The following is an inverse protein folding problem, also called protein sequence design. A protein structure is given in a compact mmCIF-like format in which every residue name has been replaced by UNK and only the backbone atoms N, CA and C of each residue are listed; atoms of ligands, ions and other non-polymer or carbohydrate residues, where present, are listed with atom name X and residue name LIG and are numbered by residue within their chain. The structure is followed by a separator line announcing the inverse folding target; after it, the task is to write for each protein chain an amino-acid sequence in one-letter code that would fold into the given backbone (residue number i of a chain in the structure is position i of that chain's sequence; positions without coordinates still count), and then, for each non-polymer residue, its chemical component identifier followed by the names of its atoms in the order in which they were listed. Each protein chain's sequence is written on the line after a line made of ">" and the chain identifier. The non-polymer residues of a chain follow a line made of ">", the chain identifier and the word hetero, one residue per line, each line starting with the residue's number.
data_IF_932576438091
#
_entry.id   IF_932576438091
#
_cell.length_a   1.000
_cell.length_b   1.000
_cell.length_c   1.000
_cell.angle_alpha   90.00
_cell.angle_beta   90.00
_cell.angle_gamma   90.00
#
_symmetry.space_group_name_H-M   'P 1'
#
loop_
_entity.id
_entity.type
_entity.pdbx_description
1 polymer ?
#
# COMPACT_ATOMS: atom_id res chain seq x y z
N UNK A 1 11.85 15.37 -1.96
CA UNK A 1 10.89 14.40 -1.18
C UNK A 1 10.24 13.35 -1.56
N UNK A 2 10.44 11.76 -1.15
CA UNK A 2 10.30 10.62 -1.32
C UNK A 2 9.30 10.08 -0.42
N UNK A 3 8.80 9.39 -1.00
CA UNK A 3 7.37 8.50 -0.21
C UNK A 3 7.85 7.86 1.27
N UNK A 4 9.48 7.20 0.81
CA UNK A 4 10.29 6.02 1.55
C UNK A 4 11.39 6.38 1.75
N UNK A 5 12.76 6.27 3.06
CA UNK A 5 13.87 6.48 2.90
C UNK A 5 14.92 5.42 1.90
N UNK A 6 15.75 5.55 1.94
CA UNK A 6 16.40 4.86 0.80
C UNK A 6 16.71 3.37 1.52
N UNK A 7 16.77 3.17 2.43
CA UNK A 7 16.89 1.89 2.79
C UNK A 7 15.27 1.22 3.15
N UNK A 8 13.77 1.83 2.83
CA UNK A 8 12.85 0.99 3.03
C UNK A 8 12.92 0.84 0.94
N UNK A 9 13.14 2.02 0.38
CA UNK A 9 13.42 1.96 -0.38
C UNK A 9 13.63 0.58 -1.32
N UNK A 10 14.97 0.27 -0.52
CA UNK A 10 15.83 -0.85 -1.27
C UNK A 10 14.85 -2.42 -0.58
N UNK A 11 14.46 -2.12 0.91
CA UNK A 11 13.34 -3.61 0.93
C UNK A 11 12.34 -3.88 0.14
N UNK A 12 11.54 -2.97 -0.30
CA UNK A 12 10.42 -2.75 -1.22
C UNK A 12 11.27 -3.34 -2.36
N UNK A 13 12.14 -3.46 -3.26
CA UNK A 13 12.50 -3.42 -4.42
C UNK A 13 13.23 -4.82 -4.39
N UNK A 14 14.00 -5.25 -2.98
CA UNK A 14 13.97 -6.54 -2.56
C UNK A 14 12.71 -7.25 -2.79
N UNK A 15 11.54 -7.37 -2.56
CA UNK A 15 10.91 -8.12 -2.08
C UNK A 15 10.11 -7.77 -3.54
N UNK A 16 9.86 -6.62 -4.31
CA UNK A 16 9.31 -6.87 -5.29
C UNK A 16 9.98 -7.54 -6.60
N UNK A 17 11.24 -7.61 -6.16
CA UNK A 17 11.72 -8.52 -7.49
C UNK A 17 12.14 -10.61 -7.19
N UNK A 18 11.60 -10.76 -6.16
CA UNK A 18 11.27 -12.35 -5.71
C UNK A 18 10.10 -12.49 -5.42
N UNK A 19 9.10 -11.24 -5.58
CA UNK A 19 8.09 -11.62 -5.91
C UNK A 19 7.20 -12.56 -6.53
N UNK A 20 6.38 -13.98 -6.47
CA UNK A 20 5.84 -14.65 -7.45
C UNK A 20 4.33 -14.81 -7.41
N UNK A 21 3.86 -13.88 -6.18
CA UNK A 21 2.25 -13.65 -5.71
C UNK A 21 2.49 -11.57 -5.98
N UNK A 22 1.12 -11.34 -5.91
CA UNK A 22 0.58 -10.15 -4.97
C UNK A 22 1.54 -9.33 -4.12
N UNK A 23 2.07 -8.48 -4.11
CA UNK A 23 2.64 -7.46 -2.98
C UNK A 23 1.94 -6.69 -2.04
N UNK A 24 1.36 -6.83 -1.06
CA UNK A 24 0.68 -5.55 -0.31
C UNK A 24 2.12 -4.84 0.69
N UNK A 25 1.83 -3.66 0.39
CA UNK A 25 3.11 -2.42 1.31
C UNK A 25 1.87 -1.33 2.16
N UNK A 26 2.34 -1.52 3.50
CA UNK A 26 1.51 -1.04 4.65
C UNK A 26 2.46 -0.13 4.47
N UNK A 27 1.76 1.25 5.07
CA UNK A 27 2.85 2.50 5.53
C UNK A 27 1.93 3.84 5.51
N UNK A 28 2.37 4.35 6.62
CA UNK A 28 2.30 5.63 7.15
C UNK A 28 2.95 6.93 6.50
N UNK A 29 2.09 7.98 6.02
CA UNK A 29 2.57 8.95 5.83
C UNK A 29 1.76 10.38 6.24
N UNK A 30 2.24 11.48 6.05
CA UNK A 30 1.53 13.09 6.17
C UNK A 30 1.11 13.33 4.71
N UNK A 31 1.35 12.97 3.58
CA UNK A 31 0.71 13.24 2.41
C UNK A 31 -0.68 12.74 1.98
N UNK A 32 -1.75 13.98 1.64
CA UNK A 32 -2.60 13.63 0.90
C UNK A 32 -3.27 12.45 -0.04
N UNK A 33 -3.92 11.84 -0.58
CA UNK A 33 -4.22 11.02 -2.04
C UNK A 33 -3.37 11.82 -2.91
N UNK A 34 -3.60 12.98 -3.27
CA UNK A 34 -3.38 13.34 -4.79
C UNK A 34 -1.91 13.38 -5.44
N UNK A 35 -1.33 13.78 -3.63
CA UNK A 35 -0.10 13.68 -3.61
C UNK A 35 1.08 12.63 -3.35
N UNK A 36 0.28 11.11 -2.39
CA UNK A 36 0.65 10.69 -2.23
C UNK A 36 0.67 9.40 -3.58
N UNK A 37 0.09 9.58 -4.38
CA UNK A 37 -0.24 9.16 -6.13
C UNK A 37 0.98 9.53 -6.71
N UNK A 38 1.26 10.98 -6.89
CA UNK A 38 2.38 10.77 -7.39
C UNK A 38 3.64 10.17 -7.10
N UNK A 39 3.77 10.24 -5.83
CA UNK A 39 5.15 9.89 -4.95
C UNK A 39 5.08 7.99 -5.30
N UNK A 40 3.93 7.86 -5.42
CA UNK A 40 3.48 6.29 -5.34
C UNK A 40 4.38 5.63 -7.12
N UNK A 41 3.52 6.49 -7.94
CA UNK A 41 3.94 6.05 -9.37
C UNK A 41 5.46 6.69 -9.55
N UNK A 42 6.13 7.82 -9.34
CA UNK A 42 6.94 7.95 -8.90
C UNK A 42 8.19 7.12 -8.88
N UNK A 43 8.28 6.35 -7.36
CA UNK A 43 8.46 5.63 -6.90
C UNK A 43 8.89 4.29 -8.20
N UNK A 44 7.66 3.94 -8.40
CA UNK A 44 7.79 2.26 -9.04
C UNK A 44 7.88 2.70 -10.54
N UNK A 45 8.35 3.75 -11.19
CA UNK A 45 8.19 4.20 -12.76
C UNK A 45 9.91 4.44 -12.12
N UNK A 46 10.29 5.16 -11.55
CA UNK A 46 11.91 5.57 -11.25
C UNK A 46 12.84 3.64 -11.22
N UNK A 47 11.96 2.60 -10.64
CA UNK A 47 12.25 1.25 -10.83
C UNK A 47 12.11 0.34 -11.69
N UNK A 48 12.03 0.76 -12.51
CA UNK A 48 11.16 0.81 -14.27
C UNK A 48 10.30 -0.85 -13.75
N UNK A 49 9.50 -0.47 -13.26
CA UNK A 49 7.92 -1.33 -12.76
C UNK A 49 6.93 -0.02 -13.54
N UNK A 50 6.50 -0.56 -14.64
CA UNK A 50 5.21 -0.38 -15.80
C UNK A 50 4.50 -0.30 -15.25
N UNK A 51 3.56 0.49 -15.30
CA UNK A 51 2.45 0.07 -14.18
C UNK A 51 1.31 1.04 -14.58
N UNK A 52 -0.20 0.54 -14.76
CA UNK A 52 -1.23 0.92 -14.85
C UNK A 52 -2.19 0.97 -12.90
N UNK A 53 -2.20 2.70 -12.78
CA UNK A 53 -2.49 2.42 -11.26
C UNK A 53 -3.48 3.16 -10.77
N UNK A 54 -4.25 2.32 -10.82
CA UNK A 54 -6.16 2.28 -9.41
C UNK A 54 -5.79 2.64 -8.36
N UNK A 55 -6.66 3.80 -8.03
CA UNK A 55 -6.82 4.05 -6.38
C UNK A 55 -7.98 4.31 -5.65
N UNK A 56 -8.24 4.04 -4.51
CA UNK A 56 -9.34 3.54 -3.50
C UNK A 56 -9.04 4.79 -2.10
N UNK A 57 -9.78 5.61 -2.38
CA UNK A 57 -9.58 6.57 -1.25
C UNK A 57 -10.77 6.02 -0.33
N UNK A 58 -10.93 5.55 1.09
CA UNK A 58 -11.80 6.11 1.87
C UNK A 58 -12.89 7.78 2.37
N UNK A 59 -13.56 7.87 2.14
CA UNK A 59 -14.81 9.01 2.37
C UNK A 59 -14.01 9.87 3.01
N UNK A 60 -13.21 9.55 4.30
CA UNK A 60 -12.36 10.64 4.73
C UNK A 60 -11.02 10.86 4.31
N UNK A 61 -10.59 10.54 3.48
CA UNK A 61 -9.13 10.90 2.74
C UNK A 61 -7.93 10.28 3.84
N UNK A 62 -8.58 9.66 5.25
CA UNK A 62 -7.40 9.10 5.62
C UNK A 62 -6.60 7.60 5.78
N UNK A 63 -7.54 6.76 4.74
CA UNK A 63 -7.11 5.53 4.41
C UNK A 63 -6.99 5.31 2.96
N UNK A 64 -6.09 4.98 2.37
CA UNK A 64 -6.09 4.34 0.77
C UNK A 64 -5.48 3.25 0.66
N UNK A 65 -5.80 2.76 -0.43
CA UNK A 65 -5.38 2.09 -1.27
C UNK A 65 -4.84 2.22 -2.84
N UNK A 66 -3.56 1.81 -2.93
CA UNK A 66 -2.94 2.36 -4.53
C UNK A 66 -2.56 1.11 -4.89
N UNK A 67 -3.26 -0.01 -6.02
CA UNK A 67 -3.20 -0.80 -6.87
C UNK A 67 -2.56 -0.70 -8.30
N UNK A 68 -1.33 -1.10 -8.18
CA UNK A 68 -0.58 -0.90 -9.48
C UNK A 68 0.03 -2.41 -10.30
N UNK A 69 -0.53 -2.65 -11.74
CA UNK A 69 -0.30 -3.65 -12.13
C UNK A 69 1.36 -3.73 -12.88
N UNK A 70 1.83 -4.83 -12.83
CA UNK A 70 3.19 -4.76 -12.88
C UNK A 70 2.89 -5.64 -14.65
N UNK A 71 4.01 -5.11 -15.58
CA UNK A 71 3.80 -6.17 -16.91
C UNK A 71 3.89 -7.20 -16.92
N UNK A 72 4.73 -8.51 -15.56
CA UNK A 72 4.52 -9.47 -15.41
C UNK A 72 3.49 -10.34 -14.88
N UNK A 73 2.32 -9.55 -14.94
CA UNK A 73 1.08 -10.17 -13.87
C UNK A 73 1.20 -9.99 -12.89
N UNK A 74 2.00 -9.74 -12.14
CA UNK A 74 1.93 -9.27 -10.70
C UNK A 74 1.32 -8.60 -10.20
N UNK A 75 0.07 -8.07 -9.36
CA UNK A 75 -0.01 -6.88 -8.53
C UNK A 75 0.38 -6.22 -7.22
N UNK A 76 1.11 -4.55 -7.22
CA UNK A 76 1.22 -4.13 -6.14
C UNK A 76 0.30 -3.43 -5.44
N UNK A 77 0.04 -3.30 -4.53
CA UNK A 77 -0.66 -2.94 -3.38
C UNK A 77 0.06 -1.84 -2.04
N UNK A 78 -0.27 -0.47 -2.92
CA UNK A 78 -0.24 0.42 -1.40
C UNK A 78 -0.92 0.64 -0.59
N UNK A 79 -1.05 0.21 0.69
CA UNK A 79 -1.93 0.40 1.92
C UNK A 79 -1.55 1.53 2.72
N UNK A 80 -2.30 2.48 2.16
CA UNK A 80 -1.56 3.72 3.22
C UNK A 80 -2.97 4.20 3.99
N UNK A 81 -2.63 4.64 5.27
CA UNK A 81 -3.14 5.50 6.24
C UNK A 81 -1.89 7.08 6.69
N UNK A 82 -3.30 7.94 6.87
CA UNK A 82 -2.34 9.77 6.82
C UNK A 82 -2.10 9.63 8.51
N UNK A 83 -0.85 10.22 8.44
CA UNK A 83 -0.12 10.26 10.25
C UNK A 83 0.25 11.50 10.06
N UNK A 84 1.43 11.88 10.77
CA UNK A 84 2.07 13.00 11.12
C UNK A 84 3.53 12.73 10.75
N UNK A 85 3.80 11.28 10.77
CA UNK A 85 4.97 10.75 10.68
C UNK A 85 5.02 9.65 9.39
N UNK A 86 5.82 9.58 8.96
CA UNK A 86 6.18 9.12 7.23
C UNK A 86 6.75 7.61 8.23
N UNK A 87 6.35 6.27 7.60
CA UNK A 87 7.14 4.73 8.33
C UNK A 87 6.18 4.02 7.54
N UNK A 88 7.45 3.01 6.84
CA UNK A 88 6.86 1.79 6.12
C UNK A 88 6.66 0.36 7.38
N UNK A 89 5.33 0.04 7.41
CA UNK A 89 4.88 -1.03 8.39
C UNK A 89 4.89 -2.18 7.82
N UNK A 90 4.95 -2.67 6.96
CA UNK A 90 5.20 -3.64 6.50
C UNK A 90 4.80 -3.92 4.86
N UNK A 91 5.68 -5.27 4.44
CA UNK A 91 5.44 -6.25 2.97
C UNK A 91 5.43 -7.09 3.19
N UNK A 92 3.87 -8.08 2.61
CA UNK A 92 3.54 -8.85 2.70
C UNK A 92 3.23 -9.17 1.33
N UNK A 93 3.71 -10.78 1.05
CA UNK A 93 2.56 -11.29 -0.10
C UNK A 93 1.57 -11.61 0.37
N UNK A 94 0.47 -11.69 -1.33
CA UNK A 94 -0.75 -12.36 -0.57
C UNK A 94 -0.92 -12.58 -1.43
N UNK A 95 -2.54 -13.72 -1.56
CA UNK A 95 -3.11 -14.59 -2.38
C UNK A 95 -4.36 -13.47 -3.40
N UNK A 96 -4.65 -13.84 -3.99
CA UNK A 96 -5.79 -13.06 -5.33
C UNK A 96 -7.15 -13.03 -4.18
N UNK A 97 -7.06 -14.36 -3.42
CA UNK A 97 -8.05 -14.41 -2.50
C UNK A 97 -8.33 -13.19 -1.61
N UNK A 98 -7.07 -12.76 -0.87
CA UNK A 98 -6.81 -11.46 0.20
C UNK A 98 -7.34 -10.31 -0.15
N UNK A 99 -6.55 -10.42 -1.66
CA UNK A 99 -6.51 -9.08 -2.31
C UNK A 99 -7.86 -8.75 -2.64
N UNK A 100 -8.96 -9.80 -3.27
CA UNK A 100 -10.36 -9.60 -3.41
C UNK A 100 -10.80 -8.90 -2.14
N UNK A 101 -10.88 -9.44 -0.62
CA UNK A 101 -11.12 -9.14 0.06
C UNK A 101 -11.02 -7.89 0.82
N UNK A 102 -9.60 -6.86 0.16
CA UNK A 102 -9.41 -5.69 0.47
C UNK A 102 -9.72 -5.08 -0.14
N UNK A 103 -10.15 -5.47 -1.25
CA UNK A 103 -11.18 -4.36 -2.34
C UNK A 103 -12.27 -4.38 -2.34
N UNK A 104 -12.51 -5.00 -2.12
CA UNK A 104 -14.59 -5.21 -1.52
C UNK A 104 -14.80 -4.24 -0.54
N UNK A 105 -13.83 -4.75 0.63
CA UNK A 105 -13.83 -3.45 1.57
C UNK A 105 -13.56 -2.05 1.45
N UNK A 106 -12.54 -1.52 0.25
CA UNK A 106 -12.66 -0.22 -0.06
C UNK A 106 -13.66 -0.02 -0.86
N UNK A 107 -14.77 -0.90 -1.86
CA UNK A 107 -15.32 -0.91 -3.00
C UNK A 107 -16.86 -0.16 -2.40
N UNK A 108 -17.16 -1.09 -1.09
CA UNK A 108 -18.24 -1.11 -0.07
C UNK A 108 -18.89 0.13 0.32
N UNK A 109 -17.93 1.25 0.24
CA UNK A 109 -17.90 2.57 1.01
C UNK A 109 -18.08 2.46 2.60
N UNK A 110 -18.02 1.04 3.28
CA UNK A 110 -18.23 1.07 4.58
C UNK A 110 -16.84 0.41 4.79
N UNK A 111 -15.45 1.09 4.97
CA UNK A 111 -14.32 1.02 5.84
C UNK A 111 -14.79 1.61 7.09
N UNK A 112 -15.62 0.29 8.03
CA UNK A 112 -16.33 0.33 9.57
C UNK A 112 -16.09 -0.68 9.71
N UNK A 113 -15.11 -1.76 9.07
CA UNK A 113 -15.67 -3.33 9.43
C UNK A 113 -14.08 -3.82 9.75
N UNK A 114 -14.40 -4.42 11.41
CA UNK A 114 -12.70 -5.07 12.04
C UNK A 114 -11.79 -5.65 10.82
N UNK A 115 -12.56 -6.22 10.34
CA UNK A 115 -11.59 -7.43 9.33
C UNK A 115 -10.73 -6.31 8.55
N UNK A 116 -11.36 -5.01 7.93
CA UNK A 116 -10.37 -4.44 7.23
C UNK A 116 -9.82 -3.39 8.21
N UNK A 117 -9.83 -3.70 9.57
CA UNK A 117 -8.83 -3.46 10.51
C UNK A 117 -8.24 -4.16 11.11
N UNK A 118 -7.74 -5.62 10.53
CA UNK A 118 -7.55 -6.46 11.10
C UNK A 118 -5.94 -6.34 10.39
N UNK A 119 -5.93 -5.93 9.16
CA UNK A 119 -4.60 -5.73 8.08
C UNK A 119 -4.15 -4.03 9.26
N UNK A 120 -4.64 -3.63 10.46
CA UNK A 120 -3.79 -2.92 11.13
C UNK A 120 -2.31 -3.13 11.68
N UNK A 121 -1.81 -2.48 11.09
CA UNK A 121 -0.31 -2.61 11.24
C UNK A 121 0.28 -3.36 12.00
N UNK A 122 0.61 -4.59 11.32
CA UNK A 122 1.22 -5.49 12.54
C UNK A 122 0.74 -5.72 13.52
N UNK A 123 -0.29 -6.42 13.61
CA UNK A 123 -0.85 -6.79 15.77
C UNK A 123 0.12 -6.97 16.58
N UNK A 124 0.20 -5.78 17.79
CA UNK A 124 0.97 -5.87 18.65
C UNK A 124 1.98 -4.38 19.12
N UNK A 125 1.43 -3.34 19.90
CA UNK A 125 2.53 -2.16 20.06
C UNK A 125 2.30 -1.38 19.85
N UNK A 126 1.85 -0.03 20.92
CA UNK A 126 1.74 0.22 22.74
C UNK A 126 0.48 -0.07 22.61
N UNK A 127 -0.27 -0.87 24.09
CA UNK A 127 -1.06 -0.02 25.26
C UNK A 127 -0.22 0.01 26.08
N UNK A 128 0.30 1.39 26.75
CA UNK A 128 0.57 1.86 27.64
C UNK A 128 -0.19 3.06 28.16
#
# INVERSE_FOLDING_TARGET
>A
MTLFTDNEISRIIEALSKARENILITFRQKYGPTKLKKLWIALLTQNSITTDCVNWWSSAGTIGLLECHSNDGVSIYGQWALADHNELLGIFEMSNEDIVDIREGFDSGNVTDPAMRAIRIGETGDQD
#
